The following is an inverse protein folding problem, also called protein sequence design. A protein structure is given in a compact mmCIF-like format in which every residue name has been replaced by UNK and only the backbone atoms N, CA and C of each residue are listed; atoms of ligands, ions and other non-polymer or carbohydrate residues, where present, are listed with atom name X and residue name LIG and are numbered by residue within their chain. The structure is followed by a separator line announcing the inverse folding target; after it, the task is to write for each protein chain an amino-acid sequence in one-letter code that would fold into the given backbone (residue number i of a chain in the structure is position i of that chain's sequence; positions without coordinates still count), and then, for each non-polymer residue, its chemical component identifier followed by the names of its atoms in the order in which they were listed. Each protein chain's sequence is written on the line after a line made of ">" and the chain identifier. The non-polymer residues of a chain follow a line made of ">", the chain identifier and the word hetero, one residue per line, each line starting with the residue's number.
data_IF_855719533768
#
_entry.id   IF_855719533768
#
_cell.length_a   1.000
_cell.length_b   1.000
_cell.length_c   1.000
_cell.angle_alpha   90.00
_cell.angle_beta   90.00
_cell.angle_gamma   90.00
#
_symmetry.space_group_name_H-M   'P 1'
#
loop_
_entity.id
_entity.type
_entity.pdbx_description
1 polymer ?
#
# COMPACT_ATOMS: atom_id res chain seq x y z
N UNK A 1 -45.37 43.77 31.34
CA UNK A 1 -45.85 42.76 29.91
C UNK A 1 -44.42 42.89 28.58
N UNK A 2 -43.81 42.73 29.22
CA UNK A 2 -42.26 42.47 29.02
C UNK A 2 -41.82 41.14 28.85
N UNK A 3 -42.63 39.96 28.01
CA UNK A 3 -41.85 39.19 28.01
C UNK A 3 -41.93 38.59 26.33
N UNK A 4 -42.18 39.50 25.85
CA UNK A 4 -43.05 38.85 24.51
C UNK A 4 -42.07 39.63 23.51
N UNK A 5 -40.72 39.89 23.06
CA UNK A 5 -39.93 40.54 22.30
C UNK A 5 -38.31 39.84 22.07
N UNK A 6 -37.85 38.70 22.62
CA UNK A 6 -37.12 37.61 22.26
C UNK A 6 -37.18 36.79 21.60
N UNK A 7 -38.08 36.94 20.68
CA UNK A 7 -38.25 35.79 19.43
C UNK A 7 -38.21 36.02 18.17
N UNK A 8 -37.49 37.28 17.62
CA UNK A 8 -37.69 37.67 16.74
C UNK A 8 -36.29 37.89 15.92
N UNK A 9 -34.92 36.86 16.14
CA UNK A 9 -33.46 37.20 16.14
C UNK A 9 -33.15 35.47 15.45
N UNK A 10 -33.87 34.32 15.11
CA UNK A 10 -33.87 33.23 15.17
C UNK A 10 -34.63 33.11 13.90
N UNK A 11 -34.22 33.45 12.45
CA UNK A 11 -34.24 32.97 10.99
C UNK A 11 -33.37 33.61 10.21
N UNK A 12 -31.48 33.88 10.34
CA UNK A 12 -31.18 34.10 9.46
C UNK A 12 -30.91 32.69 8.37
N UNK A 13 -31.10 32.52 7.53
CA UNK A 13 -30.93 31.40 6.55
C UNK A 13 -28.98 30.89 6.83
N UNK A 14 -28.61 30.22 7.10
CA UNK A 14 -26.73 29.52 7.62
C UNK A 14 -26.80 29.53 5.97
N UNK A 15 -26.57 30.70 5.43
CA UNK A 15 -26.03 30.29 3.61
C UNK A 15 -24.69 29.51 4.06
N UNK A 16 -24.80 28.61 3.69
CA UNK A 16 -23.65 27.35 3.69
C UNK A 16 -22.85 28.05 2.86
N UNK A 17 -21.80 28.42 3.33
CA UNK A 17 -20.44 29.00 2.38
C UNK A 17 -20.25 27.95 0.98
N UNK A 18 -20.19 28.08 -0.03
CA UNK A 18 -20.50 27.01 -1.38
C UNK A 18 -19.01 25.93 -0.98
N UNK A 19 -19.71 25.07 -0.08
CA UNK A 19 -18.91 23.87 0.42
C UNK A 19 -17.51 23.20 -1.49
N UNK A 20 -16.60 23.96 -1.25
CA UNK A 20 -15.85 23.81 -2.35
C UNK A 20 -15.98 22.11 -3.11
N UNK A 21 -16.41 22.49 -4.21
CA UNK A 21 -17.11 21.37 -4.85
C UNK A 21 -15.94 20.16 -4.40
N UNK A 22 -16.21 19.33 -3.22
CA UNK A 22 -15.66 17.98 -2.45
C UNK A 22 -16.04 17.17 -3.79
N UNK A 23 -14.48 16.61 -4.49
CA UNK A 23 -14.13 15.70 -6.06
C UNK A 23 -15.09 14.32 -4.68
N UNK A 24 -15.74 13.71 -5.87
CA UNK A 24 -16.04 11.95 -5.40
C UNK A 24 -15.16 11.36 -4.56
N UNK A 25 -15.50 10.82 -3.53
CA UNK A 25 -14.51 9.81 -2.98
C UNK A 25 -13.97 8.32 -4.00
N UNK A 26 -14.90 8.40 -5.04
CA UNK A 26 -14.08 7.36 -6.03
C UNK A 26 -13.09 8.18 -6.47
N UNK A 27 -13.47 9.34 -7.17
CA UNK A 27 -12.38 10.28 -7.71
C UNK A 27 -10.97 9.96 -6.91
N UNK A 28 -11.31 10.37 -5.95
CA UNK A 28 -9.74 10.35 -4.71
C UNK A 28 -9.49 9.10 -4.98
N UNK A 29 -9.73 8.02 -4.88
CA UNK A 29 -9.25 6.81 -4.70
C UNK A 29 -8.43 6.49 -5.98
N UNK A 30 -9.52 7.06 -7.48
CA UNK A 30 -8.66 6.42 -8.45
C UNK A 30 -7.13 6.94 -8.64
N UNK A 31 -7.57 8.51 -8.27
CA UNK A 31 -5.89 9.78 -8.10
C UNK A 31 -5.01 9.22 -7.05
N UNK A 32 -5.39 8.72 -6.16
CA UNK A 32 -4.63 7.68 -5.26
C UNK A 32 -3.92 6.84 -5.66
N UNK A 33 -4.81 6.05 -6.37
CA UNK A 33 -4.26 4.85 -7.52
C UNK A 33 -3.44 4.91 -8.07
N UNK A 34 -3.76 6.17 -9.01
CA UNK A 34 -2.69 6.64 -10.20
C UNK A 34 -1.51 7.12 -9.61
N UNK A 35 -1.61 7.97 -8.83
CA UNK A 35 -0.38 8.22 -8.00
C UNK A 35 0.60 7.06 -7.17
N UNK A 36 0.00 6.03 -6.79
CA UNK A 36 0.93 4.96 -6.80
C UNK A 36 1.46 4.31 -7.45
N UNK A 37 0.18 4.12 -8.53
CA UNK A 37 0.91 3.56 -9.77
C UNK A 37 2.70 4.01 -10.46
N UNK A 38 2.74 5.36 -10.41
CA UNK A 38 3.69 6.13 -11.09
C UNK A 38 4.94 5.99 -9.95
N UNK A 39 4.66 6.19 -8.66
CA UNK A 39 5.67 6.41 -7.61
C UNK A 39 6.11 4.79 -7.30
N UNK A 40 5.57 4.06 -7.47
CA UNK A 40 5.94 2.59 -6.79
C UNK A 40 6.54 1.93 -8.58
N UNK A 41 5.68 2.24 -9.41
CA UNK A 41 6.40 1.42 -11.02
C UNK A 41 8.20 2.04 -11.26
N UNK A 42 8.27 3.20 -10.85
CA UNK A 42 9.30 3.30 -10.39
C UNK A 42 10.64 2.93 -9.75
N UNK A 43 9.95 3.14 -8.33
CA UNK A 43 10.73 2.53 -7.30
C UNK A 43 10.91 1.01 -7.15
N UNK A 44 9.86 0.04 -7.78
CA UNK A 44 9.84 -1.40 -8.00
C UNK A 44 11.01 -1.74 -8.86
N UNK A 45 11.07 -1.05 -10.12
CA UNK A 45 11.89 -1.20 -10.91
C UNK A 45 13.23 -0.68 -10.35
N UNK A 46 13.71 0.18 -9.59
CA UNK A 46 14.73 0.70 -8.85
C UNK A 46 14.81 -0.25 -8.13
N UNK A 47 14.81 -0.96 -7.52
CA UNK A 47 14.79 -1.73 -6.20
C UNK A 47 14.90 -3.39 -6.82
N UNK A 48 14.56 -3.73 -7.94
CA UNK A 48 14.70 -5.08 -8.78
C UNK A 48 16.36 -4.96 -8.97
N UNK A 49 16.54 -3.56 -9.71
CA UNK A 49 18.09 -3.69 -9.86
C UNK A 49 19.05 -3.32 -8.80
N UNK A 50 18.97 -2.58 -7.63
CA UNK A 50 19.50 -2.45 -7.07
C UNK A 50 20.91 -3.38 -6.33
N UNK A 51 20.29 -4.39 -6.18
CA UNK A 51 21.21 -5.14 -5.97
C UNK A 51 22.51 -6.23 -7.07
N UNK A 52 21.64 -5.38 -8.70
CA UNK A 52 22.59 -6.24 -9.48
C UNK A 52 23.70 -4.54 -9.98
N UNK A 53 22.93 -3.08 -9.45
CA UNK A 53 23.50 -2.38 -10.68
C UNK A 53 24.78 -1.65 -9.46
N UNK A 54 24.28 -1.31 -8.04
CA UNK A 54 25.21 -1.36 -6.76
C UNK A 54 26.11 -2.56 -5.71
N UNK A 55 26.80 -3.09 -6.57
CA UNK A 55 27.76 -4.45 -6.08
C UNK A 55 29.01 -3.85 -5.62
N UNK A 56 29.32 -2.60 -5.06
CA UNK A 56 30.34 -2.54 -4.47
C UNK A 56 30.20 -2.68 -3.07
N UNK A 57 30.82 -3.67 -2.52
CA UNK A 57 30.81 -4.10 -1.14
C UNK A 57 29.48 -4.64 -1.14
N UNK A 58 28.59 -4.82 -1.71
CA UNK A 58 27.28 -5.17 -1.73
C UNK A 58 26.53 -4.42 -1.30
N UNK A 59 26.49 -2.78 -1.51
CA UNK A 59 26.29 -1.74 -0.73
C UNK A 59 24.39 -1.73 -1.66
N UNK A 60 23.81 -2.15 -2.08
CA UNK A 60 22.29 -2.12 -2.62
C UNK A 60 21.84 -3.06 -1.89
N UNK A 61 22.46 -3.98 -1.61
CA UNK A 61 22.13 -5.29 -0.73
C UNK A 61 21.80 -4.97 1.15
N UNK A 62 22.78 -4.55 1.01
CA UNK A 62 22.82 -3.60 2.95
C UNK A 62 21.99 -2.90 2.84
N UNK A 63 21.56 -1.65 1.70
CA UNK A 63 21.16 -0.65 1.58
C UNK A 63 19.35 -0.66 1.68
N UNK A 64 19.09 -2.25 1.11
CA UNK A 64 17.49 -2.72 0.62
C UNK A 64 17.22 -3.23 2.29
N UNK A 65 18.81 -3.48 2.61
CA UNK A 65 18.20 -4.34 4.43
C UNK A 65 17.94 -3.21 5.12
N UNK A 66 18.77 -2.59 5.08
CA UNK A 66 18.38 -0.78 5.90
C UNK A 66 17.51 -0.37 5.60
N UNK A 67 17.03 0.18 4.78
CA UNK A 67 15.34 0.16 4.00
C UNK A 67 14.55 -0.53 5.18
N UNK A 68 14.59 -2.02 5.13
CA UNK A 68 13.48 -2.87 5.36
C UNK A 68 13.25 -2.60 6.56
N UNK A 69 14.80 -3.19 7.53
CA UNK A 69 14.83 -2.99 9.08
C UNK A 69 14.15 -1.68 9.93
N UNK A 70 14.65 -0.65 8.81
CA UNK A 70 14.58 0.89 9.34
C UNK A 70 12.54 1.06 9.36
N UNK A 71 12.20 0.97 8.09
CA UNK A 71 10.39 0.66 7.74
C UNK A 71 10.14 0.44 9.06
N UNK A 72 10.60 -1.31 9.58
CA UNK A 72 9.91 -2.51 10.71
C UNK A 72 10.02 -1.67 12.25
N UNK A 73 11.36 -0.68 12.14
CA UNK A 73 10.94 0.08 13.65
C UNK A 73 10.31 0.69 13.64
N UNK A 74 10.16 1.75 12.37
CA UNK A 74 9.36 2.87 12.31
C UNK A 74 7.93 2.80 12.32
N UNK A 75 7.50 1.46 11.99
CA UNK A 75 6.13 1.05 11.88
C UNK A 75 5.26 1.43 12.91
N UNK A 76 6.04 1.24 14.14
CA UNK A 76 5.65 1.56 15.47
C UNK A 76 5.37 2.92 15.96
N UNK A 77 5.67 3.74 14.91
CA UNK A 77 5.41 5.17 15.56
C UNK A 77 4.60 6.07 14.17
N UNK A 78 4.30 5.16 13.07
CA UNK A 78 3.99 5.43 11.94
C UNK A 78 2.57 5.82 12.12
N UNK A 79 1.55 5.28 12.88
CA UNK A 79 0.00 5.57 13.01
C UNK A 79 0.06 7.21 13.56
N UNK A 80 0.84 7.58 14.77
CA UNK A 80 0.69 8.42 15.49
C UNK A 80 1.10 9.51 14.18
N UNK A 81 2.18 9.55 13.74
CA UNK A 81 2.66 10.52 12.61
C UNK A 81 1.27 11.26 11.65
N UNK A 82 0.85 9.84 11.35
CA UNK A 82 -0.73 9.91 10.17
C UNK A 82 -1.37 10.80 10.93
N UNK A 83 -2.03 10.68 11.93
CA UNK A 83 -3.18 11.18 12.65
C UNK A 83 -3.06 12.58 12.80
N UNK A 84 -1.54 12.87 13.51
CA UNK A 84 -1.05 14.19 13.53
C UNK A 84 -1.04 15.12 12.23
N UNK A 85 -0.61 14.31 11.23
CA UNK A 85 -0.16 15.06 10.04
C UNK A 85 -1.25 14.96 8.80
N UNK A 86 -2.24 14.36 9.05
CA UNK A 86 -3.92 14.16 7.88
C UNK A 86 -3.31 13.08 7.63
N UNK A 87 -3.64 12.09 6.68
CA UNK A 87 -3.66 11.14 5.69
C UNK A 87 -2.93 11.44 3.85
N UNK A 88 -3.75 12.65 3.88
CA UNK A 88 -2.92 13.44 2.81
C UNK A 88 -1.70 13.88 2.66
N UNK A 89 -1.00 14.85 3.69
CA UNK A 89 0.19 15.06 4.11
C UNK A 89 1.39 14.35 4.42
N UNK A 90 0.65 13.09 5.23
CA UNK A 90 1.47 12.25 5.05
C UNK A 90 1.92 11.27 4.14
N UNK A 91 1.30 10.80 2.72
CA UNK A 91 1.26 10.56 1.59
C UNK A 91 2.68 11.64 1.12
N UNK A 92 2.20 12.75 1.19
CA UNK A 92 3.54 13.76 0.16
C UNK A 92 4.49 13.50 0.81
N UNK A 93 4.85 13.59 2.29
CA UNK A 93 5.78 13.34 3.31
C UNK A 93 6.29 11.97 2.87
N UNK A 94 5.63 11.03 3.06
CA UNK A 94 6.35 9.85 2.58
C UNK A 94 6.86 9.21 1.25
N UNK A 95 6.10 9.71 0.40
CA UNK A 95 6.69 10.15 -1.13
C UNK A 95 7.91 10.95 -1.21
N UNK A 96 8.27 11.81 -0.81
CA UNK A 96 9.83 12.17 -0.50
C UNK A 96 10.94 11.18 -0.34
N UNK A 97 10.49 10.26 0.52
CA UNK A 97 11.93 9.11 0.66
C UNK A 97 11.95 8.74 -0.57
N UNK A 98 10.88 8.03 -1.33
CA UNK A 98 11.55 7.59 -2.89
C UNK A 98 12.05 8.32 -3.49
N UNK A 99 11.70 9.61 -3.77
CA UNK A 99 12.72 10.44 -4.42
C UNK A 99 14.08 10.42 -4.10
N UNK A 100 13.82 10.63 -2.37
CA UNK A 100 15.63 10.86 -2.45
C UNK A 100 16.56 9.73 -2.40
N UNK A 101 16.09 8.88 -2.26
CA UNK A 101 16.47 7.31 -3.11
C UNK A 101 16.64 6.98 -3.50
N UNK A 102 15.87 7.40 -4.84
CA UNK A 102 16.39 7.64 -6.57
C UNK A 102 17.48 8.31 -6.65
N UNK A 103 17.64 9.22 -6.30
CA UNK A 103 18.26 10.23 -6.72
C UNK A 103 19.83 10.21 -5.81
N UNK A 104 20.05 9.79 -4.91
CA UNK A 104 21.05 8.77 -4.24
C UNK A 104 21.89 7.54 -5.36
N UNK A 105 20.70 6.95 -5.49
CA UNK A 105 20.90 5.91 -6.67
C UNK A 105 21.62 6.67 -7.78
N UNK A 106 21.44 7.77 -8.20
CA UNK A 106 22.50 8.42 -9.41
C UNK A 106 23.97 8.67 -8.77
N UNK A 107 24.28 8.97 -7.77
CA UNK A 107 25.78 9.26 -7.19
C UNK A 107 25.90 8.24 -5.86
N UNK A 108 25.74 6.72 -6.50
CA UNK A 108 25.84 5.78 -5.32
C UNK A 108 27.25 5.84 -4.37
N UNK A 109 27.29 5.94 -3.39
CA UNK A 109 28.22 5.89 -2.21
C UNK A 109 27.78 5.36 -0.81
N UNK A 110 28.84 4.91 -0.27
CA UNK A 110 27.73 4.68 1.08
C UNK A 110 27.31 5.47 2.18
N UNK A 111 27.69 6.51 2.11
CA UNK A 111 27.00 7.86 3.06
C UNK A 111 25.58 8.42 2.23
N UNK A 112 25.75 8.54 1.04
CA UNK A 112 24.08 8.86 0.33
C UNK A 112 23.35 7.82 0.39
N UNK A 113 23.95 6.11 0.41
CA UNK A 113 22.73 5.45 0.25
C UNK A 113 22.03 5.34 1.35
N UNK A 114 23.19 5.01 2.41
CA UNK A 114 22.62 4.77 3.68
C UNK A 114 21.43 5.46 4.84
N UNK A 115 22.29 6.69 4.41
CA UNK A 115 21.16 7.86 5.20
C UNK A 115 19.65 7.98 3.99
N UNK A 116 19.95 7.60 2.96
CA UNK A 116 18.70 7.75 2.02
C UNK A 116 17.76 6.20 2.49
N UNK A 117 18.14 5.15 2.27
CA UNK A 117 17.83 4.03 2.85
C UNK A 117 17.26 4.14 4.32
N UNK A 118 17.98 4.68 5.29
CA UNK A 118 16.97 4.75 6.43
C UNK A 118 15.82 5.67 6.21
N UNK A 119 16.37 7.11 5.67
CA UNK A 119 15.08 8.24 5.49
C UNK A 119 13.99 7.42 4.56
N UNK A 120 14.49 6.22 3.49
CA UNK A 120 12.98 6.06 3.07
C UNK A 120 12.40 4.31 3.53
N UNK A 121 12.78 4.09 4.94
CA UNK A 121 12.31 3.21 5.80
C UNK A 121 11.17 3.64 6.19
N UNK A 122 11.98 5.02 7.03
CA UNK A 122 10.69 6.12 7.66
C UNK A 122 9.57 6.16 7.08
N UNK A 123 9.75 6.95 5.57
CA UNK A 123 9.01 7.34 4.95
C UNK A 123 7.90 6.36 4.42
N UNK A 124 8.18 5.41 4.20
CA UNK A 124 7.71 4.22 3.56
C UNK A 124 6.34 3.42 4.89
N UNK A 125 6.80 3.45 6.09
CA UNK A 125 5.85 3.35 7.31
C UNK A 125 5.12 4.26 7.35
N UNK A 126 5.05 5.54 6.93
CA UNK A 126 4.18 6.59 7.18
C UNK A 126 3.37 6.61 5.75
N UNK A 127 3.94 6.22 4.46
CA UNK A 127 3.23 6.35 3.54
C UNK A 127 1.82 4.93 3.11
N UNK A 128 2.63 3.78 3.98
CA UNK A 128 1.87 2.49 3.92
C UNK A 128 0.22 2.88 4.52
N UNK A 129 0.77 3.35 6.13
CA UNK A 129 -0.44 3.63 6.94
C UNK A 129 -1.06 4.84 6.37
N UNK A 130 -0.96 5.90 5.62
CA UNK A 130 -1.19 7.09 5.35
C UNK A 130 -1.84 6.75 4.26
N UNK A 131 -1.84 5.62 3.24
CA UNK A 131 -2.50 5.18 1.98
C UNK A 131 -3.60 4.16 2.79
N UNK A 132 -3.50 3.74 3.99
CA UNK A 132 -4.08 2.81 4.24
C UNK A 132 -5.82 3.49 5.05
N UNK A 133 -5.45 4.45 5.90
CA UNK A 133 -6.44 5.32 6.62
C UNK A 133 -7.32 6.37 5.49
N UNK A 134 -6.36 6.77 3.83
CA UNK A 134 -6.96 7.10 3.36
C UNK A 134 -8.10 6.37 2.54
N UNK A 135 -7.73 5.58 1.99
CA UNK A 135 -8.53 4.40 1.25
C UNK A 135 -9.79 4.33 2.62
N UNK A 136 -9.40 3.62 3.44
CA UNK A 136 -10.44 3.80 4.05
C UNK A 136 -11.55 4.39 4.12
N UNK A 137 -11.13 5.55 4.99
CA UNK A 137 -11.93 6.57 5.15
C UNK A 137 -12.35 7.36 3.60
N UNK A 138 -11.84 7.19 2.27
CA UNK A 138 -12.72 7.27 0.90
C UNK A 138 -13.69 6.32 0.98
N UNK A 139 -13.42 5.53 1.05
CA UNK A 139 -14.24 3.55 0.80
C UNK A 139 -15.17 3.81 1.70
N UNK A 140 -15.43 4.15 3.03
CA UNK A 140 -16.28 5.01 4.30
C UNK A 140 -17.98 5.69 3.49
N UNK A 141 -16.50 6.80 2.99
CA UNK A 141 -17.80 8.31 2.95
C UNK A 141 -18.08 7.86 1.77
N UNK A 142 -17.69 6.61 0.67
CA UNK A 142 -18.58 6.60 -0.85
C UNK A 142 -19.90 6.10 0.18
N UNK A 143 -19.74 4.56 0.50
CA UNK A 143 -20.36 4.01 1.32
C UNK A 143 -21.87 4.60 1.82
N UNK A 144 -21.24 6.00 2.87
CA UNK A 144 -22.40 6.63 3.44
C UNK A 144 -23.20 7.61 2.43
N UNK A 145 -22.43 8.34 1.79
CA UNK A 145 -22.70 9.07 0.37
C UNK A 145 -23.78 8.31 -0.42
N UNK A 146 -23.70 6.44 -0.72
CA UNK A 146 -24.56 6.13 -1.93
C UNK A 146 -25.31 5.25 -0.85
N UNK A 147 -25.13 5.04 0.25
CA UNK A 147 -26.27 3.88 1.12
C UNK A 147 -25.82 2.69 0.96
N UNK A 148 -24.27 2.35 0.64
CA UNK A 148 -24.31 1.07 0.23
C UNK A 148 -23.57 0.58 1.23
N UNK A 149 -23.25 -1.01 1.75
CA UNK A 149 -22.95 -1.78 2.93
C UNK A 149 -21.02 -1.21 2.98
N UNK A 150 -20.63 -0.82 3.57
CA UNK A 150 -19.38 0.05 4.38
C UNK A 150 -18.29 -1.38 4.11
N UNK A 151 -18.66 -2.65 4.33
CA UNK A 151 -17.39 -3.29 4.09
C UNK A 151 -17.50 -4.34 2.81
N UNK A 152 -18.35 -4.25 1.88
CA UNK A 152 -18.51 -4.26 0.47
C UNK A 152 -17.78 -3.31 -0.46
N UNK A 153 -18.34 -2.13 0.08
CA UNK A 153 -17.70 -1.28 -0.80
C UNK A 153 -15.41 -0.54 -0.18
N UNK A 154 -15.56 -1.12 0.74
CA UNK A 154 -13.83 -1.50 0.84
C UNK A 154 -13.43 -2.22 0.22
N UNK A 155 -13.95 -3.32 0.26
CA UNK A 155 -13.43 -4.76 -0.36
C UNK A 155 -13.34 -4.28 -2.30
N UNK A 156 -14.40 -3.37 -2.50
CA UNK A 156 -13.70 -3.11 -4.05
C UNK A 156 -12.58 -2.18 -3.79
N UNK A 157 -12.86 -0.67 -3.32
CA UNK A 157 -12.01 -0.16 -3.81
C UNK A 157 -10.76 -0.30 -2.77
N UNK A 158 -10.41 -1.45 -1.97
CA UNK A 158 -9.07 -1.76 -2.28
C UNK A 158 -8.72 -2.81 -3.02
N UNK A 159 -9.24 -3.53 -3.40
CA UNK A 159 -9.36 -4.41 -4.37
C UNK A 159 -9.13 -3.77 -5.41
N UNK A 160 -9.47 -3.02 -5.90
CA UNK A 160 -9.14 -1.96 -7.13
C UNK A 160 -7.38 -1.34 -6.63
N UNK A 161 -7.27 -0.77 -6.04
CA UNK A 161 -5.97 -0.27 -5.49
C UNK A 161 -4.77 -1.26 -5.67
N UNK A 162 -5.37 -2.39 -4.98
CA UNK A 162 -3.88 -3.38 -5.15
C UNK A 162 -4.11 -4.18 -6.50
N UNK A 163 -4.96 -3.96 -7.39
CA UNK A 163 -5.15 -4.54 -8.97
C UNK A 163 -4.19 -3.59 -9.88
N UNK A 164 -4.38 -2.01 -9.98
CA UNK A 164 -3.45 -0.87 -10.49
C UNK A 164 -2.22 -1.15 -9.98
N UNK A 165 -2.19 -1.28 -8.34
CA UNK A 165 -0.85 -1.55 -7.87
C UNK A 165 0.11 -2.67 -8.20
N UNK A 166 -0.83 -4.25 -8.82
CA UNK A 166 0.41 -5.18 -9.20
C UNK A 166 0.70 -4.49 -10.84
N UNK A 167 0.06 -4.10 -11.45
CA UNK A 167 0.61 -3.32 -13.07
C UNK A 167 2.11 -2.50 -12.85
N UNK A 168 2.12 -2.09 -11.82
CA UNK A 168 3.67 -1.22 -11.50
C UNK A 168 4.45 -2.28 -11.71
N UNK A 169 4.65 -3.67 -11.01
CA UNK A 169 5.47 -4.18 -11.36
C UNK A 169 5.93 -4.68 -12.56
N UNK A 170 5.03 -5.04 -14.10
CA UNK A 170 5.22 -4.78 -14.92
C UNK A 170 5.25 -3.73 -15.89
N UNK A 171 5.08 -2.94 -15.58
CA UNK A 171 4.78 -1.15 -16.20
C UNK A 171 6.70 -1.02 -16.07
N UNK A 172 6.70 -0.59 -14.42
CA UNK A 172 8.27 -0.43 -14.40
C UNK A 172 9.26 -0.64 -14.86
N UNK A 173 9.19 -2.26 -14.76
CA UNK A 173 10.39 -3.12 -14.95
C UNK A 173 10.44 -3.66 -16.97
N UNK A 174 9.49 -3.50 -17.06
CA UNK A 174 9.83 -3.58 -18.78
C UNK A 174 10.04 -2.25 -19.02
N UNK A 175 9.62 -0.85 -18.58
CA UNK A 175 10.50 0.62 -18.71
C UNK A 175 11.76 0.34 -18.38
N UNK A 176 12.64 -0.68 -17.04
CA UNK A 176 13.43 -0.90 -17.09
C UNK A 176 14.56 -1.45 -18.10
N UNK A 177 13.67 -2.59 -18.75
CA UNK A 177 14.56 -3.07 -19.71
C UNK A 177 14.19 -2.59 -21.06
N UNK A 178 13.69 -1.49 -21.47
CA UNK A 178 13.70 -0.83 -22.89
C UNK A 178 14.54 -0.18 -22.19
N UNK A 179 14.62 1.08 -21.49
CA UNK A 179 15.82 1.96 -21.28
C UNK A 179 17.40 0.83 -20.92
N UNK A 180 17.73 -0.16 -20.22
CA UNK A 180 18.99 -0.93 -20.21
C UNK A 180 19.41 -1.37 -21.69
N UNK A 181 18.12 -1.94 -23.04
CA UNK A 181 18.19 -2.47 -24.03
C UNK A 181 18.63 -1.92 -24.84
N UNK A 182 18.51 -0.82 -24.87
CA UNK A 182 18.66 0.21 -25.77
C UNK A 182 19.59 1.07 -25.64
N UNK A 183 20.46 1.04 -24.50
CA UNK A 183 21.60 1.68 -23.91
C UNK A 183 22.72 0.59 -24.99
N UNK A 184 23.04 0.28 -25.69
CA UNK A 184 24.00 -0.76 -26.74
C UNK A 184 25.70 -1.05 -26.14
N UNK A 185 25.91 0.22 -25.33
CA UNK A 185 27.00 -0.30 -24.31
C UNK A 185 26.56 0.12 -22.83
N UNK A 186 25.88 -1.26 -22.30
CA UNK A 186 25.62 -1.77 -20.91
C UNK A 186 26.16 -1.33 -19.84
N UNK A 187 27.18 -0.76 -19.67
CA UNK A 187 28.51 -0.50 -18.86
C UNK A 187 28.42 1.03 -18.90
N UNK A 188 27.98 1.60 -19.57
CA UNK A 188 28.10 3.44 -19.49
C UNK A 188 27.49 3.79 -18.48
N UNK A 189 27.92 4.79 -17.54
CA UNK A 189 27.40 5.66 -16.55
C UNK A 189 26.15 6.34 -16.90
N UNK A 190 26.17 6.78 -18.52
CA UNK A 190 24.94 7.58 -18.87
C UNK A 190 23.91 6.82 -19.09
N UNK A 191 23.83 5.50 -18.81
CA UNK A 191 22.06 4.63 -19.53
C UNK A 191 21.73 4.40 -18.04
N UNK A 192 22.53 3.84 -17.14
CA UNK A 192 21.98 3.82 -15.50
C UNK A 192 21.24 5.29 -15.62
N UNK A 193 22.02 6.54 -15.16
CA UNK A 193 21.76 8.02 -15.48
C UNK A 193 20.42 8.04 -15.42
N UNK A 194 20.22 7.76 -16.99
CA UNK A 194 18.98 8.17 -17.61
C UNK A 194 18.06 7.33 -17.67
N UNK A 195 17.99 5.95 -16.92
CA UNK A 195 16.82 5.39 -16.30
C UNK A 195 16.41 6.09 -14.88
N UNK A 196 17.04 6.43 -13.97
CA UNK A 196 16.72 7.13 -13.03
C UNK A 196 16.71 8.21 -13.45
N UNK A 197 16.67 8.87 -13.83
CA UNK A 197 16.17 10.43 -14.32
C UNK A 197 14.76 9.95 -14.75
N UNK A 198 14.48 9.16 -15.96
CA UNK A 198 12.96 8.84 -16.34
C UNK A 198 12.24 8.31 -14.72
N UNK A 199 12.82 7.58 -14.29
CA UNK A 199 12.03 7.01 -12.79
C UNK A 199 11.78 8.51 -11.90
N UNK A 200 12.89 9.40 -11.89
CA UNK A 200 12.01 10.93 -10.96
C UNK A 200 11.09 11.61 -11.74
N UNK A 201 11.28 11.81 -12.59
CA UNK A 201 9.86 12.27 -13.92
C UNK A 201 8.43 11.47 -13.15
N UNK A 202 8.86 10.37 -13.43
CA UNK A 202 7.43 9.48 -13.07
C UNK A 202 7.03 9.66 -11.36
N UNK A 203 8.18 9.26 -10.99
CA UNK A 203 7.81 9.81 -9.20
C UNK A 203 7.13 11.65 -9.04
N UNK A 204 7.82 11.92 -9.95
CA UNK A 204 7.64 13.61 -9.29
C UNK A 204 5.56 13.72 -9.55
N UNK A 205 5.69 13.28 -11.39
CA UNK A 205 4.05 13.20 -11.30
C UNK A 205 3.11 12.49 -10.49
N UNK A 206 3.87 11.27 -9.86
CA UNK A 206 3.04 10.34 -8.85
C UNK A 206 2.88 11.76 -7.74
N UNK A 207 4.06 12.60 -7.37
CA UNK A 207 3.83 12.96 -6.23
C UNK A 207 2.77 14.41 -6.79
N UNK A 208 2.73 14.75 -7.78
CA UNK A 208 1.40 15.68 -8.15
C UNK A 208 0.13 15.40 -8.11
N UNK A 209 0.09 14.49 -8.33
CA UNK A 209 -1.36 13.31 -8.31
C UNK A 209 -1.33 13.54 -6.45
N UNK A 210 -0.48 13.23 -5.72
CA UNK A 210 -0.52 13.15 -4.56
C UNK A 210 -1.09 14.29 -3.78
N UNK A 211 -0.64 15.66 -4.18
CA UNK A 211 -1.20 17.06 -4.09
C UNK A 211 -2.16 16.80 -4.60
N UNK A 212 -2.76 16.54 -5.50
CA UNK A 212 -4.12 17.09 -6.07
C UNK A 212 -5.38 16.12 -5.31
N UNK A 213 -4.89 15.54 -4.22
CA UNK A 213 -5.72 14.59 -3.59
C UNK A 213 -6.86 15.60 -2.82
N UNK A 214 -8.06 15.39 -2.49
CA UNK A 214 -8.93 16.06 -1.79
C UNK A 214 -8.23 16.20 -0.35
N UNK A 215 -9.05 16.94 0.58
CA UNK A 215 -8.08 17.16 2.25
C UNK A 215 -9.65 16.41 2.50
N UNK A 216 -9.85 14.83 2.90
CA UNK A 216 -10.25 14.09 3.96
C UNK A 216 -10.02 14.08 4.99
N UNK A 217 -10.40 14.93 5.70
CA UNK A 217 -10.66 15.31 7.38
C UNK A 217 -11.79 13.95 7.71
N UNK A 218 -11.61 13.30 8.46
CA UNK A 218 -12.33 12.19 9.29
C UNK A 218 -12.68 13.14 10.08
N UNK A 219 -14.04 13.81 9.97
CA UNK A 219 -14.93 13.98 11.56
C UNK A 219 -15.30 12.89 12.39
N UNK A 220 -13.92 12.69 12.92
CA UNK A 220 -14.28 11.62 13.76
C UNK A 220 -12.99 11.58 15.18
N UNK A 221 -13.37 12.14 16.37
CA UNK A 221 -13.31 12.17 17.49
C UNK A 221 -11.67 12.78 17.69
N UNK A 222 -11.91 14.37 17.76
CA UNK A 222 -11.16 14.78 18.66
C UNK A 222 -10.78 14.56 20.25
N UNK A 223 -10.66 13.26 20.62
CA UNK A 223 -10.27 12.67 21.64
C UNK A 223 -8.95 13.50 22.18
N UNK A 224 -8.49 13.31 23.10
CA UNK A 224 -7.38 14.02 23.76
C UNK A 224 -5.83 13.49 22.70
N UNK A 225 -5.18 14.55 22.64
CA UNK A 225 -3.93 14.58 22.31
C UNK A 225 -2.87 14.40 22.87
N UNK A 226 -3.18 13.65 23.84
CA UNK A 226 -1.68 12.36 24.32
C UNK A 226 -2.18 11.27 24.78
N UNK A 227 -1.70 10.86 23.47
CA UNK A 227 -1.73 8.56 23.55
C UNK A 227 -0.50 8.82 24.03
N UNK A 228 -0.02 8.36 25.17
CA UNK A 228 1.36 8.50 25.69
C UNK A 228 1.74 6.92 24.98
N UNK A 229 3.00 7.01 24.65
CA UNK A 229 3.98 6.09 23.62
C UNK A 229 3.12 4.57 24.43
N UNK A 230 3.06 4.41 25.81
CA UNK A 230 2.63 3.71 26.46
C UNK A 230 1.03 2.56 25.97
N UNK A 231 0.11 4.02 25.99
CA UNK A 231 -1.39 3.64 25.15
C UNK A 231 -0.99 2.87 23.72
N UNK A 232 0.13 3.60 22.75
CA UNK A 232 -0.13 2.97 21.58
C UNK A 232 1.11 1.71 21.54
N UNK A 233 1.69 1.27 22.30
CA UNK A 233 1.93 0.00 22.64
C UNK A 233 0.81 -1.09 23.13
N UNK A 234 0.30 -0.68 24.04
CA UNK A 234 -0.98 -1.22 24.31
C UNK A 234 -2.07 -1.68 23.40
N UNK A 235 -1.70 -0.73 22.24
CA UNK A 235 -2.60 -1.42 20.84
C UNK A 235 -2.01 -2.23 20.24
N UNK A 236 -0.67 -2.16 20.14
CA UNK A 236 0.14 -2.72 19.74
C UNK A 236 0.18 -4.77 20.02
N UNK A 237 0.41 -4.50 21.26
CA UNK A 237 0.55 -5.55 22.49
C UNK A 237 -0.59 -6.38 22.39
N UNK A 238 -2.03 -5.87 22.64
CA UNK A 238 -3.35 -6.33 22.82
C UNK A 238 -3.73 -7.44 21.59
N UNK A 239 -3.53 -6.91 20.54
CA UNK A 239 -3.66 -7.84 19.43
C UNK A 239 -2.74 -9.63 19.11
N UNK A 240 -1.83 -8.72 19.69
CA UNK A 240 -0.43 -10.03 19.55
C UNK A 240 -0.73 -11.17 20.94
N UNK A 241 -1.89 -10.84 21.92
CA UNK A 241 -2.03 -11.48 22.82
C UNK A 241 -3.42 -12.76 21.73
N UNK A 242 -4.03 -12.61 20.94
CA UNK A 242 -4.64 -13.27 20.46
C UNK A 242 -4.07 -14.51 19.83
N UNK A 243 -4.69 -15.56 19.65
CA UNK A 243 -3.90 -16.97 19.67
C UNK A 243 -4.17 -16.68 17.95
N UNK A 244 -4.91 -16.44 17.48
CA UNK A 244 -5.40 -16.22 15.90
C UNK A 244 -4.01 -15.35 15.43
N UNK A 245 -3.76 -14.15 16.06
CA UNK A 245 -2.83 -13.17 15.52
C UNK A 245 -1.46 -13.82 15.62
N UNK A 246 -1.26 -14.41 16.73
CA UNK A 246 -0.13 -15.43 16.69
C UNK A 246 -0.04 -16.31 15.69
N UNK A 247 -0.92 -17.06 15.50
CA UNK A 247 -0.63 -18.08 14.04
C UNK A 247 -0.10 -17.61 12.88
N UNK A 248 -0.52 -16.52 12.68
CA UNK A 248 -0.45 -15.63 11.72
C UNK A 248 0.54 -14.95 11.53
N UNK A 249 1.65 -15.10 12.39
CA UNK A 249 3.36 -14.61 12.65
C UNK A 249 3.94 -15.24 11.54
N UNK A 250 3.63 -16.22 11.99
CA UNK A 250 4.85 -17.16 11.37
C UNK A 250 4.71 -17.59 9.60
N UNK A 251 3.54 -16.95 8.86
CA UNK A 251 2.81 -17.25 7.82
C UNK A 251 3.09 -15.42 6.89
N UNK A 252 3.24 -14.74 8.00
CA UNK A 252 4.50 -13.53 7.74
C UNK A 252 5.39 -13.15 7.29
N UNK A 253 5.53 -13.96 8.48
CA UNK A 253 7.57 -14.12 8.55
C UNK A 253 7.84 -14.47 7.11
N UNK A 254 7.11 -15.65 7.15
CA UNK A 254 7.60 -16.40 5.53
C UNK A 254 7.37 -15.99 4.21
N UNK A 255 6.05 -15.14 3.97
CA UNK A 255 5.91 -14.05 3.31
C UNK A 255 7.15 -13.55 3.03
N UNK A 256 7.29 -12.21 4.34
CA UNK A 256 9.08 -11.82 3.74
C UNK A 256 10.00 -12.44 3.55
N UNK A 257 10.32 -13.21 3.61
CA UNK A 257 11.27 -14.25 3.86
C UNK A 257 11.60 -14.77 2.29
N UNK A 258 10.29 -14.97 1.74
CA UNK A 258 10.14 -15.38 0.08
C UNK A 258 9.79 -13.73 -0.58
N UNK A 259 10.06 -12.52 -0.58
CA UNK A 259 10.04 -11.46 -1.13
C UNK A 259 11.57 -10.89 -0.87
N UNK A 260 12.05 -11.31 0.15
CA UNK A 260 13.42 -11.07 0.45
C UNK A 260 14.36 -11.83 -0.49
N UNK A 261 13.89 -12.89 -0.60
CA UNK A 261 14.93 -13.73 -1.85
C UNK A 261 14.60 -13.48 -2.80
N UNK A 262 13.55 -13.22 -3.59
CA UNK A 262 12.82 -12.70 -4.98
C UNK A 262 14.04 -11.21 -5.27
N UNK A 263 13.86 -10.30 -4.01
CA UNK A 263 14.16 -9.54 -5.06
C UNK A 263 15.77 -9.27 -4.47
N UNK A 264 16.38 -9.74 -3.42
CA UNK A 264 17.84 -9.55 -3.24
C UNK A 264 18.74 -10.97 -4.11
N UNK A 265 18.03 -11.92 -3.71
CA UNK A 265 19.17 -13.54 -4.20
C UNK A 265 18.71 -13.53 -5.61
N UNK A 266 17.74 -14.05 -6.02
CA UNK A 266 17.30 -14.06 -7.11
C UNK A 266 17.79 -13.62 -8.13
N UNK A 267 17.53 -11.90 -8.70
CA UNK A 267 17.22 -11.43 -9.58
C UNK A 267 19.62 -11.11 -9.34
N UNK A 268 20.20 -11.13 -8.26
CA UNK A 268 21.50 -10.49 -8.44
C UNK A 268 22.02 -12.42 -8.46
N UNK A 269 21.83 -13.09 -8.14
CA UNK A 269 22.74 -14.65 -8.42
C UNK A 269 22.30 -15.40 -8.99
N UNK A 270 20.55 -15.16 -9.70
CA UNK A 270 20.13 -15.96 -10.58
C UNK A 270 19.93 -15.34 -11.70
N UNK A 271 19.20 -14.64 -12.08
CA UNK A 271 18.92 -13.32 -13.37
C UNK A 271 20.69 -13.20 -13.87
N UNK A 272 20.98 -12.11 -13.35
CA UNK A 272 21.98 -11.66 -13.26
C UNK A 272 23.04 -12.41 -14.41
N UNK A 273 23.81 -13.39 -13.83
CA UNK A 273 24.81 -14.58 -14.66
C UNK A 273 24.04 -14.93 -15.46
N UNK A 274 22.48 -14.96 -15.92
CA UNK A 274 22.31 -16.06 -17.34
C UNK A 274 21.58 -14.88 -18.16
N UNK A 275 21.12 -13.30 -17.53
CA UNK A 275 19.81 -12.85 -18.83
C UNK A 275 21.13 -11.25 -18.62
N UNK A 276 22.03 -11.13 -17.81
CA UNK A 276 22.64 -9.97 -17.54
C UNK A 276 21.68 -8.82 -17.02
N UNK A 277 21.88 -7.84 -16.77
CA UNK A 277 21.23 -6.57 -16.04
C UNK A 277 20.34 -5.74 -16.87
N UNK A 278 19.92 -5.88 -17.93
CA UNK A 278 19.34 -5.89 -18.71
C UNK A 278 17.63 -6.82 -18.54
N UNK A 279 18.29 -8.18 -18.34
CA UNK A 279 17.30 -9.14 -18.11
C UNK A 279 16.58 -9.08 -16.96
N UNK A 280 16.92 -8.55 -15.60
CA UNK A 280 16.94 -8.87 -14.06
C UNK A 280 14.84 -7.82 -14.94
N UNK A 281 14.71 -6.63 -15.78
CA UNK A 281 13.67 -6.49 -15.38
C UNK A 281 12.57 -7.14 -16.33
N UNK A 282 13.06 -8.00 -17.27
CA UNK A 282 12.17 -8.79 -17.98
C UNK A 282 11.86 -9.69 -17.13
N UNK A 283 12.56 -10.72 -16.28
CA UNK A 283 12.26 -11.70 -15.72
C UNK A 283 11.45 -10.99 -14.09
N UNK A 284 11.44 -9.84 -13.69
CA UNK A 284 10.48 -9.26 -13.27
C UNK A 284 9.32 -8.79 -13.31
N UNK A 285 9.36 -8.27 -14.38
CA UNK A 285 7.99 -8.18 -15.03
C UNK A 285 7.32 -9.46 -15.34
N UNK A 286 7.74 -10.77 -15.55
CA UNK A 286 7.10 -12.04 -15.90
C UNK A 286 6.96 -11.93 -14.26
N UNK A 287 7.25 -11.94 -13.13
CA UNK A 287 6.96 -12.26 -12.04
C UNK A 287 5.97 -11.73 -11.65
N UNK A 288 5.61 -10.29 -11.84
CA UNK A 288 4.74 -9.36 -11.34
C UNK A 288 3.27 -10.09 -12.39
N UNK A 289 3.71 -9.91 -13.38
CA UNK A 289 2.56 -10.66 -14.59
C UNK A 289 1.59 -11.75 -13.99
N UNK A 290 2.81 -13.11 -13.67
CA UNK A 290 2.36 -14.34 -12.89
C UNK A 290 1.54 -13.96 -11.57
N UNK A 291 2.27 -13.51 -10.66
CA UNK A 291 1.65 -12.35 -9.63
C UNK A 291 0.04 -12.22 -9.76
N UNK A 292 -0.36 -11.61 -10.56
CA UNK A 292 -1.70 -10.86 -10.63
C UNK A 292 -2.47 -11.67 -11.73
N UNK A 293 -1.48 -13.10 -12.54
CA UNK A 293 -2.68 -13.57 -12.94
C UNK A 293 -3.05 -14.98 -11.93
N UNK A 294 -2.28 -15.07 -11.15
CA UNK A 294 -2.74 -15.80 -9.61
C UNK A 294 -3.37 -15.41 -8.70
N UNK A 295 -3.50 -14.66 -8.38
CA UNK A 295 -4.47 -13.24 -7.86
C UNK A 295 -5.30 -13.49 -8.06
N UNK A 296 -6.39 -13.47 -9.72
CA UNK A 296 -7.90 -13.27 -10.15
C UNK A 296 -7.55 -14.45 -10.76
N UNK A 297 -7.18 -15.82 -9.93
CA UNK A 297 -7.23 -17.56 -10.12
C UNK A 297 -7.89 -17.26 -9.04
N UNK A 298 -7.03 -17.10 -7.75
CA UNK A 298 -7.10 -17.37 -6.62
C UNK A 298 -8.88 -16.60 -6.18
N UNK A 299 -9.05 -15.04 -6.38
CA UNK A 299 -10.33 -14.80 -6.48
C UNK A 299 -11.48 -15.50 -6.84
N UNK A 300 -11.18 -15.51 -8.12
CA UNK A 300 -12.36 -16.38 -9.27
C UNK A 300 -12.58 -18.11 -8.03
N UNK A 301 -11.69 -18.76 -8.02
CA UNK A 301 -11.87 -19.86 -6.80
C UNK A 301 -12.56 -20.28 -5.47
N UNK A 302 -12.12 -18.37 -4.91
CA UNK A 302 -12.75 -18.02 -3.66
C UNK A 302 -14.41 -17.81 -4.21
N UNK A 303 -14.67 -17.67 -5.12
CA UNK A 303 -15.61 -16.67 -5.00
C UNK A 303 -16.96 -17.97 -5.74
N UNK A 304 -15.79 -18.79 -6.36
CA UNK A 304 -16.83 -20.27 -6.59
C UNK A 304 -16.96 -21.37 -5.03
N UNK A 305 -16.10 -21.17 -4.28
CA UNK A 305 -16.08 -21.68 -3.28
C UNK A 305 -17.40 -21.28 -2.45
N UNK A 306 -17.16 -19.68 -2.07
CA UNK A 306 -18.17 -19.54 -1.91
C UNK A 306 -19.68 -19.64 -1.85
N UNK A 307 -19.64 -19.49 -3.40
CA UNK A 307 -21.30 -19.83 -3.80
C UNK A 307 -21.26 -21.54 -3.53
N UNK A 308 -20.60 -22.62 -3.67
CA UNK A 308 -20.73 -23.77 -3.51
C UNK A 308 -21.32 -23.90 -1.83
N UNK A 309 -20.37 -22.82 -1.12
CA UNK A 309 -20.88 -23.06 0.37
C UNK A 309 -22.10 -22.81 0.81
N UNK A 310 -22.50 -21.44 -0.03
CA UNK A 310 -24.02 -20.67 -0.24
C UNK A 310 -25.12 -21.87 -0.37
N UNK A 311 -24.83 -22.75 -1.47
CA UNK A 311 -25.90 -23.46 -2.16
C UNK A 311 -25.90 -24.64 -1.01
N UNK A 312 -24.89 -25.61 -0.66
CA UNK A 312 -24.97 -26.23 -0.01
C UNK A 312 -25.17 -26.07 1.75
N UNK A 313 -25.27 -24.75 1.95
CA UNK A 313 -26.08 -24.42 3.25
C UNK A 313 -27.21 -24.43 2.80
N UNK A 314 -27.93 -23.84 2.02
CA UNK A 314 -29.33 -24.08 1.36
C UNK A 314 -29.63 -25.50 1.53
N UNK A 315 -28.93 -26.28 1.14
CA UNK A 315 -29.32 -27.36 1.16
C UNK A 315 -28.98 -28.94 2.48
N UNK A 316 -28.52 -27.51 3.68
CA UNK A 316 -28.80 -28.29 4.93
C UNK A 316 -27.88 -29.42 5.70
N UNK A 317 -26.79 -29.47 4.84
CA UNK A 317 -25.32 -29.77 4.55
C UNK A 317 -24.34 -29.66 4.73
N UNK A 318 -24.11 -28.89 5.72
CA UNK A 318 -22.64 -28.62 6.28
C UNK A 318 -22.30 -27.56 7.53
N UNK A 319 -21.30 -28.50 8.22
CA UNK A 319 -20.52 -27.51 9.67
C UNK A 319 -19.80 -27.16 9.55
N UNK A 320 -19.02 -26.02 9.99
CA UNK A 320 -18.43 -24.52 9.87
C UNK A 320 -16.58 -24.72 10.07
N UNK A 321 -16.17 -26.03 9.73
CA UNK A 321 -14.72 -26.02 10.81
C UNK A 321 -13.78 -26.13 10.20
N UNK A 322 -14.26 -26.37 8.74
CA UNK A 322 -12.73 -26.72 7.85
C UNK A 322 -12.49 -25.50 6.87
N UNK A 323 -11.23 -25.34 6.88
CA UNK A 323 -10.85 -24.27 5.50
C UNK A 323 -10.81 -22.80 5.82
N UNK A 324 -9.95 -22.14 6.77
CA UNK A 324 -9.85 -20.47 6.81
C UNK A 324 -8.15 -20.23 6.14
N UNK A 325 -7.47 -21.43 6.45
CA UNK A 325 -6.07 -21.39 6.77
C UNK A 325 -5.18 -21.49 5.32
N UNK A 326 -5.98 -22.06 4.05
CA UNK A 326 -5.00 -22.12 2.39
C UNK A 326 -5.39 -20.41 1.89
N UNK A 327 -6.49 -20.23 2.26
CA UNK A 327 -7.33 -19.04 1.73
C UNK A 327 -6.46 -18.03 2.38
N UNK A 328 -6.81 -17.74 3.89
CA UNK A 328 -5.51 -16.72 4.33
C UNK A 328 -4.28 -16.66 3.81
N UNK A 329 -3.25 -17.56 3.77
CA UNK A 329 -1.81 -17.47 3.13
C UNK A 329 -2.33 -17.35 1.82
N UNK A 330 -2.86 -17.26 1.12
CA UNK A 330 -3.12 -15.98 -0.42
C UNK A 330 -3.40 -15.03 -0.24
N UNK A 331 -4.17 -14.50 0.01
CA UNK A 331 -4.62 -13.29 0.46
C UNK A 331 -3.24 -12.29 0.90
N UNK A 332 -2.71 -12.88 2.42
CA UNK A 332 -1.50 -12.47 3.09
C UNK A 332 -0.56 -11.74 2.23
N UNK A 333 -0.08 -12.69 0.62
CA UNK A 333 0.40 -12.18 -0.23
C UNK A 333 -0.06 -10.90 -1.05
N UNK A 334 -1.25 -10.58 -0.77
CA UNK A 334 -1.64 -9.36 -1.74
C UNK A 334 -2.37 -8.48 -1.57
N UNK A 335 -2.45 -7.67 0.53
CA UNK A 335 -2.88 -6.52 0.93
C UNK A 335 -4.50 -7.05 1.72
N UNK A 336 -4.56 -6.41 2.47
CA UNK A 336 -4.70 -7.05 4.24
C UNK A 336 -5.98 -6.75 4.40
N UNK A 337 -6.95 -6.23 3.46
CA UNK A 337 -8.34 -5.84 4.05
C UNK A 337 -9.45 -6.17 3.85
N UNK A 338 -9.72 -7.11 3.18
CA UNK A 338 -11.15 -8.25 2.59
C UNK A 338 -11.53 -8.75 4.14
N UNK A 339 -10.58 -9.48 4.88
CA UNK A 339 -11.46 -10.71 5.60
C UNK A 339 -12.17 -10.00 6.65
N UNK A 340 -12.09 -8.98 7.22
CA UNK A 340 -13.24 -8.74 8.40
C UNK A 340 -14.20 -7.96 7.75
N UNK A 341 -14.53 -7.71 6.54
CA UNK A 341 -16.13 -7.34 6.31
C UNK A 341 -16.73 -8.28 5.44
N UNK A 342 -16.18 -9.60 5.37
CA UNK A 342 -17.06 -10.67 4.73
C UNK A 342 -17.76 -11.83 6.21
N UNK A 343 -16.90 -11.76 7.00
CA UNK A 343 -17.34 -12.16 8.28
C UNK A 343 -18.14 -11.76 9.29
N UNK A 344 -18.67 -10.45 9.59
CA UNK A 344 -19.41 -9.37 9.78
C UNK A 344 -20.67 -9.47 9.06
N UNK A 345 -21.15 -9.43 8.00
CA UNK A 345 -22.46 -9.40 7.19
C UNK A 345 -23.12 -10.76 7.06
N UNK A 346 -22.07 -11.89 7.36
CA UNK A 346 -22.21 -13.34 7.51
C UNK A 346 -23.02 -13.29 9.00
N UNK A 347 -22.53 -12.75 9.71
CA UNK A 347 -23.15 -13.17 11.61
C UNK A 347 -24.42 -12.33 11.56
N UNK A 348 -24.77 -11.36 10.40
CA UNK A 348 -25.92 -10.35 10.73
C UNK A 348 -26.68 -11.34 9.59
N UNK A 349 -26.66 -11.98 9.56
CA UNK A 349 -27.76 -12.56 7.97
C UNK A 349 -27.74 -14.47 8.82
N UNK A 350 -26.97 -14.73 9.50
CA UNK A 350 -27.31 -16.13 10.29
C UNK A 350 -27.98 -15.67 11.35
N UNK A 351 -28.27 -15.00 12.23
CA UNK A 351 -28.98 -14.48 13.60
C UNK A 351 -27.89 -14.84 14.33
N UNK A 352 -26.74 -15.93 14.51
CA UNK A 352 -25.85 -15.97 15.79
C UNK A 352 -25.19 -14.55 17.04
N UNK A 353 -26.12 -14.70 18.10
CA UNK A 353 -25.44 -13.66 18.52
C UNK A 353 -24.34 -14.09 19.33
#
# INVERSE_FOLDING_TARGET
>A
MDALRDEEDAAAPLVAAPAASRRSPAADAHILSAAFLFVFSAYGAAQNLESTVNTKGDLGTVSLGILYTSFTLFSVVASPVVTRLGPKRALVVGSSGYVLFILANIVPTWYTMVQASLYLGFCASIIWVGQGTYLTSAALSHARDNNLSEGRTLGNFTGEFWGIMASTQVIGNLLSLALLRNGKDGGSVTGKNLLFVVFLGCMIVGIVLMCLLSKREEKGHNGPLHSSFGAMLKYIVAPLKDRRMLLIIPLMVYTGLQHAFVWAVFTKSIVTPVLGISGVGGAMAIYGAAGAVVVCIGYWIFDLWTLFSYTNSLNGSYCPGCSPILVASFLQSNGWSTWHSGSATHRRLMGCG
#
